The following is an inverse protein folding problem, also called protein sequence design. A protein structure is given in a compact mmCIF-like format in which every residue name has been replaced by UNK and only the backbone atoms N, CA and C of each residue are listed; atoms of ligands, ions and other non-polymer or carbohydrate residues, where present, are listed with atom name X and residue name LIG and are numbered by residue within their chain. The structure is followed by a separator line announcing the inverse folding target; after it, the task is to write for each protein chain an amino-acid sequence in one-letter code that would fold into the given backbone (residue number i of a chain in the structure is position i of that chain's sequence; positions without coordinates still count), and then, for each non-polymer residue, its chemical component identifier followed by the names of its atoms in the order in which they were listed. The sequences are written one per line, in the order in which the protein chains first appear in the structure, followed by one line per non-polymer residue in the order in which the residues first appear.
data_IF_321103339089
#
_entry.id   IF_321103339089
#
_cell.length_a   1.000
_cell.length_b   1.000
_cell.length_c   1.000
_cell.angle_alpha   90.00
_cell.angle_beta   90.00
_cell.angle_gamma   90.00
#
_symmetry.space_group_name_H-M   'P 1'
#
loop_
_entity.id
_entity.type
_entity.pdbx_description
1 polymer ?
#
# COMPACT_ATOMS: atom_id res chain seq x y z
N UNK A 1 24.08 -12.16 -13.94
CA UNK A 1 22.56 -12.46 -13.86
C UNK A 1 22.30 -13.96 -13.96
N UNK A 2 23.13 -14.48 -14.70
CA UNK A 2 23.12 -16.06 -14.48
C UNK A 2 24.21 -16.42 -13.14
N UNK A 3 25.21 -16.04 -12.92
CA UNK A 3 25.87 -16.36 -11.41
C UNK A 3 24.83 -16.38 -10.22
N UNK A 4 23.78 -15.25 -10.10
CA UNK A 4 22.83 -14.92 -8.97
C UNK A 4 22.08 -15.98 -9.04
N UNK A 5 21.65 -16.77 -10.33
CA UNK A 5 20.40 -17.32 -10.58
C UNK A 5 21.22 -18.86 -9.82
N UNK A 6 22.33 -19.26 -10.72
CA UNK A 6 22.63 -20.41 -9.69
C UNK A 6 22.96 -20.55 -8.23
N UNK A 7 23.15 -19.37 -7.72
CA UNK A 7 23.48 -19.17 -6.42
C UNK A 7 22.50 -19.30 -5.80
N UNK A 8 21.31 -18.50 -5.78
CA UNK A 8 19.67 -19.04 -5.57
C UNK A 8 19.39 -20.27 -5.60
N UNK A 9 19.81 -20.79 -6.86
CA UNK A 9 19.30 -22.17 -7.11
C UNK A 9 19.84 -23.47 -6.15
N UNK A 10 21.12 -22.87 -6.24
CA UNK A 10 22.34 -24.20 -5.11
C UNK A 10 21.76 -23.28 -3.50
N UNK A 11 21.57 -22.66 -3.27
CA UNK A 11 21.18 -22.05 -2.06
C UNK A 11 19.44 -22.67 -1.51
N UNK A 12 18.51 -22.88 -2.39
CA UNK A 12 17.60 -23.03 -2.49
C UNK A 12 17.43 -24.44 -2.57
N UNK A 13 18.17 -25.83 -3.37
CA UNK A 13 18.26 -27.18 -3.59
C UNK A 13 18.04 -27.41 -1.66
N UNK A 14 18.59 -27.63 -1.24
CA UNK A 14 19.10 -27.97 -0.04
C UNK A 14 17.70 -27.49 1.03
N UNK A 15 17.06 -26.58 0.75
CA UNK A 15 15.24 -26.23 1.32
C UNK A 15 16.04 -25.77 2.70
N UNK A 16 16.98 -24.93 2.95
CA UNK A 16 17.58 -24.58 3.99
C UNK A 16 18.34 -23.08 3.64
N UNK A 17 17.74 -22.40 3.12
CA UNK A 17 18.01 -21.11 2.69
C UNK A 17 17.94 -20.09 4.21
N UNK A 18 19.35 -19.75 4.38
CA UNK A 18 18.64 -19.06 5.40
C UNK A 18 18.49 -17.30 5.25
N UNK A 19 17.32 -16.51 5.86
CA UNK A 19 16.65 -15.61 5.34
C UNK A 19 17.12 -14.54 5.46
N UNK A 20 18.78 -14.48 6.08
CA UNK A 20 19.76 -13.15 6.12
C UNK A 20 20.42 -13.57 4.35
N UNK A 21 20.40 -14.65 4.19
CA UNK A 21 21.19 -14.55 2.58
C UNK A 21 19.95 -14.65 1.77
N UNK A 22 18.62 -14.71 1.87
CA UNK A 22 18.00 -14.23 0.80
C UNK A 22 17.68 -12.73 0.80
N UNK A 23 17.35 -12.28 2.02
CA UNK A 23 17.69 -10.64 2.64
C UNK A 23 18.56 -10.26 1.46
N UNK A 24 19.96 -10.62 1.52
CA UNK A 24 20.91 -10.19 0.86
C UNK A 24 20.89 -10.43 -0.93
N UNK A 25 20.34 -11.27 -1.14
CA UNK A 25 20.18 -11.23 -2.56
C UNK A 25 19.38 -10.46 -3.09
N UNK A 26 17.72 -10.48 -2.48
CA UNK A 26 16.29 -9.64 -2.81
C UNK A 26 16.89 -8.41 -2.69
N UNK A 27 17.68 -8.09 -1.88
CA UNK A 27 18.49 -6.68 -1.13
C UNK A 27 18.87 -6.32 -2.79
N UNK A 28 19.93 -7.13 -2.75
CA UNK A 28 20.88 -6.42 -4.13
C UNK A 28 20.00 -6.70 -5.74
N UNK A 29 19.36 -7.56 -5.70
CA UNK A 29 18.35 -7.58 -6.95
C UNK A 29 17.55 -6.34 -6.98
N UNK A 30 16.84 -5.65 -5.73
CA UNK A 30 15.71 -4.80 -5.83
C UNK A 30 16.75 -3.54 -6.11
N UNK A 31 18.03 -3.17 -5.83
CA UNK A 31 18.85 -1.96 -5.87
C UNK A 31 19.25 -2.08 -7.18
N UNK A 32 19.80 -3.05 -7.89
CA UNK A 32 20.15 -3.10 -9.41
C UNK A 32 19.09 -2.97 -10.29
N UNK A 33 17.76 -4.04 -10.25
CA UNK A 33 16.35 -3.20 -10.84
C UNK A 33 15.84 -1.99 -10.63
N UNK A 34 16.16 -0.98 -9.64
CA UNK A 34 15.72 0.46 -9.15
C UNK A 34 16.99 0.64 -10.12
N UNK A 35 18.05 0.70 -10.35
CA UNK A 35 19.12 1.28 -10.85
C UNK A 35 19.31 1.33 -12.62
N UNK A 36 18.75 0.04 -13.02
CA UNK A 36 18.92 0.04 -14.32
C UNK A 36 17.62 -0.33 -14.72
N UNK A 37 16.82 0.52 -14.53
CA UNK A 37 15.44 0.83 -15.13
C UNK A 37 14.76 0.71 -16.69
N UNK A 38 15.68 0.52 -17.40
CA UNK A 38 15.80 0.51 -18.40
C UNK A 38 15.43 -0.79 -19.08
N UNK A 39 16.11 -2.16 -18.64
CA UNK A 39 16.01 -3.60 -18.86
C UNK A 39 14.93 -4.62 -18.15
N UNK A 40 14.81 -4.45 -17.09
CA UNK A 40 13.46 -5.51 -16.60
C UNK A 40 13.64 -4.67 -14.98
N UNK A 41 12.00 -4.96 -14.76
CA UNK A 41 11.47 -3.89 -13.70
C UNK A 41 11.62 -5.55 -12.39
N UNK A 42 11.83 -5.42 -11.25
CA UNK A 42 11.85 -6.12 -10.22
C UNK A 42 10.80 -6.94 -9.95
N UNK A 43 9.24 -6.55 -10.11
CA UNK A 43 8.13 -7.43 -10.28
C UNK A 43 8.20 -8.34 -11.26
N UNK A 44 8.82 -7.86 -12.53
CA UNK A 44 8.82 -9.37 -13.64
C UNK A 44 10.12 -10.46 -13.43
N UNK A 45 11.25 -9.95 -12.88
CA UNK A 45 12.47 -10.46 -12.37
C UNK A 45 11.77 -11.59 -11.47
N UNK A 46 11.21 -11.03 -10.53
CA UNK A 46 10.55 -12.10 -9.26
C UNK A 46 9.64 -13.19 -9.41
N UNK A 47 8.66 -12.75 -10.54
CA UNK A 47 7.59 -13.39 -11.51
C UNK A 47 7.97 -14.57 -12.00
N UNK A 48 8.91 -13.94 -12.99
CA UNK A 48 9.85 -14.97 -13.90
C UNK A 48 10.58 -16.12 -12.83
N UNK A 49 11.37 -15.66 -11.55
CA UNK A 49 12.18 -16.69 -11.09
C UNK A 49 11.67 -17.83 -10.22
N UNK A 50 10.72 -17.04 -9.44
CA UNK A 50 9.84 -17.56 -8.31
C UNK A 50 8.03 -17.83 -8.45
N UNK A 51 7.95 -17.51 -9.31
CA UNK A 51 6.56 -18.31 -9.36
C UNK A 51 6.32 -18.78 -10.86
N UNK A 52 6.65 -18.65 -12.42
CA UNK A 52 6.45 -18.81 -13.49
C UNK A 52 7.36 -20.43 -13.66
N UNK A 53 6.17 -21.43 -13.31
CA UNK A 53 6.45 -22.96 -13.16
C UNK A 53 7.73 -23.46 -14.06
N UNK A 54 7.27 -22.62 -15.65
CA UNK A 54 8.73 -23.37 -16.57
C UNK A 54 9.88 -22.65 -16.24
N UNK A 55 10.20 -21.62 -15.31
CA UNK A 55 11.44 -20.70 -15.67
C UNK A 55 11.75 -20.26 -13.77
N UNK A 56 10.99 -20.88 -12.82
CA UNK A 56 11.66 -21.30 -11.76
C UNK A 56 12.36 -21.70 -11.06
N UNK A 57 13.43 -21.25 -10.16
CA UNK A 57 14.50 -21.63 -9.92
C UNK A 57 14.66 -22.22 -8.55
N UNK A 58 13.52 -22.52 -7.88
CA UNK A 58 13.09 -23.28 -7.58
C UNK A 58 11.97 -24.88 -7.61
N UNK A 59 13.18 -25.73 -6.94
CA UNK A 59 13.09 -27.09 -7.67
C UNK A 59 11.77 -27.71 -7.40
N UNK A 60 11.55 -27.59 -5.80
CA UNK A 60 10.58 -28.39 -5.62
C UNK A 60 9.35 -27.75 -4.40
N UNK A 61 8.47 -28.19 -3.83
CA UNK A 61 7.14 -27.55 -3.50
C UNK A 61 8.37 -27.28 -1.08
N UNK A 62 9.03 -28.08 -1.08
CA UNK A 62 9.89 -27.91 -0.01
C UNK A 62 11.10 -26.71 -0.22
N UNK A 63 11.79 -26.55 -1.68
CA UNK A 63 11.88 -25.31 -1.64
C UNK A 63 10.95 -23.77 -1.84
N UNK A 64 9.60 -23.94 -1.95
CA UNK A 64 9.17 -23.35 -2.07
C UNK A 64 8.48 -23.17 -0.56
N UNK A 65 8.47 -23.97 0.20
CA UNK A 65 8.27 -23.50 1.04
C UNK A 65 8.97 -22.53 2.84
N UNK A 66 10.18 -23.33 2.25
CA UNK A 66 11.12 -22.61 2.69
C UNK A 66 11.53 -20.96 2.47
N UNK A 67 11.57 -20.91 1.21
CA UNK A 67 11.24 -19.57 0.58
C UNK A 67 10.34 -18.63 1.00
N UNK A 68 8.94 -18.98 1.22
CA UNK A 68 8.01 -18.40 1.56
C UNK A 68 8.24 -18.23 3.23
N UNK A 69 8.43 -19.20 3.50
CA UNK A 69 9.03 -18.70 5.18
C UNK A 69 9.99 -18.09 6.01
N UNK A 70 11.28 -17.68 5.06
CA UNK A 70 11.84 -16.77 5.27
C UNK A 70 10.96 -15.59 4.67
N UNK A 71 10.54 -15.38 3.75
CA UNK A 71 9.89 -14.10 3.03
C UNK A 71 8.81 -13.85 4.36
N UNK A 72 8.30 -14.35 5.13
CA UNK A 72 7.65 -14.10 6.14
C UNK A 72 8.41 -13.69 7.11
N UNK A 73 9.34 -13.99 7.22
CA UNK A 73 9.98 -13.47 8.49
C UNK A 73 10.92 -12.24 8.50
N UNK A 74 11.02 -11.48 7.16
CA UNK A 74 11.28 -10.24 6.79
C UNK A 74 10.76 -9.60 6.04
N UNK A 75 9.35 -9.68 6.56
CA UNK A 75 8.29 -9.13 6.53
C UNK A 75 7.91 -7.46 7.14
N UNK A 76 8.62 -7.85 8.66
CA UNK A 76 8.75 -6.21 9.70
C UNK A 76 9.69 -5.26 9.08
N UNK A 77 10.84 -5.76 8.21
CA UNK A 77 11.90 -5.16 7.90
C UNK A 77 12.05 -4.27 6.56
N UNK A 78 10.94 -4.71 6.19
CA UNK A 78 10.70 -4.95 4.50
C UNK A 78 10.01 -4.03 3.56
N UNK A 79 10.30 -2.96 2.84
CA UNK A 79 9.43 -2.20 2.13
C UNK A 79 8.44 -1.99 1.32
N UNK A 80 7.14 -1.07 1.63
CA UNK A 80 5.86 -1.58 1.11
C UNK A 80 5.86 -1.77 -0.43
N UNK A 81 6.86 -1.24 -1.02
CA UNK A 81 6.68 -1.29 -2.52
C UNK A 81 6.96 -2.76 -2.77
N UNK A 82 8.08 -3.69 -2.30
CA UNK A 82 8.92 -4.64 -1.76
C UNK A 82 7.68 -5.89 -1.68
N UNK A 83 6.83 -5.40 -0.38
CA UNK A 83 5.56 -6.43 -0.36
C UNK A 83 4.73 -6.05 -1.06
N UNK A 84 4.05 -5.08 -1.50
CA UNK A 84 3.00 -5.53 -2.25
C UNK A 84 3.13 -6.06 -3.86
N UNK A 85 4.60 -6.43 -4.30
CA UNK A 85 4.62 -7.16 -5.16
C UNK A 85 5.15 -8.80 -4.60
N UNK A 86 5.69 -9.00 -3.72
CA UNK A 86 6.04 -10.29 -3.03
C UNK A 86 4.23 -10.70 -3.08
N UNK A 87 3.29 -9.61 -1.95
CA UNK A 87 1.75 -10.37 -1.35
C UNK A 87 1.41 -11.05 -3.25
N UNK A 88 1.25 -9.81 -3.89
CA UNK A 88 0.44 -10.18 -5.41
C UNK A 88 1.27 -11.00 -6.00
N UNK A 89 2.51 -11.43 -6.26
CA UNK A 89 2.53 -12.56 -6.54
C UNK A 89 2.09 -13.71 -6.31
N UNK A 90 2.17 -14.09 -4.95
CA UNK A 90 2.10 -15.19 -3.72
C UNK A 90 1.07 -15.46 -3.84
N UNK A 91 0.12 -14.76 -4.20
CA UNK A 91 -1.93 -14.37 -4.12
C UNK A 91 -2.17 -15.48 -5.24
N UNK A 92 -1.38 -16.07 -6.25
CA UNK A 92 -1.38 -16.75 -7.13
C UNK A 92 -1.19 -18.23 -7.10
N UNK A 93 -2.77 -18.79 -7.75
CA UNK A 93 -3.20 -20.18 -7.60
C UNK A 93 -1.80 -21.09 -7.59
N UNK A 94 -0.80 -20.35 -8.09
CA UNK A 94 0.63 -20.92 -8.82
C UNK A 94 1.36 -21.41 -7.37
N UNK A 95 1.48 -20.90 -6.00
CA UNK A 95 1.95 -20.33 -5.05
C UNK A 95 1.53 -20.91 -3.64
N UNK A 96 0.57 -22.57 -4.12
CA UNK A 96 -0.01 -23.14 -2.86
C UNK A 96 -1.05 -22.59 -2.10
N UNK A 97 -1.43 -22.87 -0.81
CA UNK A 97 -1.71 -22.48 0.26
C UNK A 97 -0.95 -21.63 1.27
N UNK A 98 0.46 -21.96 1.14
CA UNK A 98 1.32 -21.11 1.93
C UNK A 98 1.58 -19.92 1.42
N UNK A 99 1.88 -19.79 -0.24
CA UNK A 99 1.79 -18.41 -0.54
C UNK A 99 0.51 -17.42 -0.78
N UNK A 100 -0.82 -17.84 -0.33
CA UNK A 100 -2.11 -17.34 0.23
C UNK A 100 -1.94 -16.71 1.69
N UNK A 101 -1.21 -17.76 2.46
CA UNK A 101 -1.07 -16.98 4.43
C UNK A 101 -0.21 -16.14 4.05
N UNK A 102 0.90 -15.99 3.26
CA UNK A 102 2.35 -15.23 3.28
C UNK A 102 1.39 -13.73 2.84
N UNK A 103 0.45 -13.95 1.72
CA UNK A 103 -0.10 -12.63 0.63
C UNK A 103 -1.22 -12.35 2.03
N UNK A 104 -1.60 -12.75 3.03
CA UNK A 104 -2.59 -12.53 4.08
C UNK A 104 -1.35 -11.76 5.52
N UNK A 105 -0.60 -12.30 5.46
CA UNK A 105 0.39 -11.35 6.21
C UNK A 105 1.29 -9.96 5.92
N UNK A 106 1.38 -10.10 4.53
CA UNK A 106 1.94 -9.15 3.74
C UNK A 106 0.68 -8.16 3.85
N UNK A 107 -0.75 -8.71 3.39
CA UNK A 107 -1.79 -7.96 3.71
C UNK A 107 -1.98 -7.25 4.72
N UNK A 108 -1.46 -7.80 5.84
CA UNK A 108 -1.87 -6.88 7.56
C UNK A 108 -1.31 -6.14 7.66
N UNK A 109 0.31 -6.56 7.62
CA UNK A 109 1.24 -5.66 7.20
C UNK A 109 1.05 -4.27 6.13
N UNK A 110 1.21 -4.57 5.00
CA UNK A 110 0.29 -3.06 4.23
C UNK A 110 -0.58 -2.20 5.47
N UNK A 111 -1.59 -2.90 5.57
CA UNK A 111 -2.60 -2.02 6.81
C UNK A 111 -2.26 -1.55 7.78
N UNK A 112 -1.32 -2.04 8.55
CA UNK A 112 -0.54 -1.19 9.45
C UNK A 112 0.27 -0.09 9.23
N UNK A 113 0.97 -0.33 8.35
CA UNK A 113 1.71 0.62 7.52
C UNK A 113 0.65 1.88 6.36
N UNK A 114 -0.69 1.37 6.26
CA UNK A 114 -1.34 2.77 6.38
C UNK A 114 -1.37 2.38 4.44
N UNK A 115 -1.26 1.65 3.64
CA UNK A 115 -1.15 0.90 2.25
C UNK A 115 -1.77 -0.24 1.81
N UNK A 116 -3.12 -0.12 2.37
CA UNK A 116 -4.22 -1.39 2.34
C UNK A 116 -4.94 -1.29 1.04
N UNK A 117 -5.18 0.26 0.52
CA UNK A 117 -5.34 0.46 -0.80
C UNK A 117 -4.60 0.29 -2.24
N UNK A 118 -3.01 -0.30 -1.96
CA UNK A 118 -2.24 -0.52 -3.03
C UNK A 118 -1.69 -2.40 -2.87
N UNK A 119 -3.16 -3.09 -2.19
CA UNK A 119 -2.61 -4.25 -2.67
C UNK A 119 -3.03 -4.91 -3.89
N UNK A 120 -4.02 -4.20 -4.71
CA UNK A 120 -4.17 -4.75 -6.01
C UNK A 120 -3.27 -4.21 -7.35
N UNK A 121 -2.21 -3.62 -7.01
CA UNK A 121 -1.43 -2.64 -7.98
C UNK A 121 -0.12 -3.10 -7.52
N UNK A 122 0.46 -3.21 -9.03
CA UNK A 122 2.09 -3.65 -8.86
C UNK A 122 2.55 -2.04 -8.75
N UNK A 123 3.75 -1.68 -7.66
CA UNK A 123 4.70 -0.46 -7.31
C UNK A 123 5.33 -0.31 -8.87
N UNK A 124 5.33 1.04 -9.60
CA UNK A 124 6.06 1.43 -10.49
C UNK A 124 7.61 1.93 -10.50
N UNK A 125 7.75 1.86 -9.08
CA UNK A 125 8.89 2.32 -8.75
C UNK A 125 9.43 1.40 -7.54
N UNK A 126 10.47 1.02 -7.56
CA UNK A 126 11.19 0.18 -6.40
C UNK A 126 11.44 1.07 -4.82
N UNK A 127 11.46 2.49 -5.35
CA UNK A 127 12.42 3.24 -4.02
C UNK A 127 10.70 4.09 -3.40
N UNK A 128 10.08 3.80 -3.81
CA UNK A 128 8.39 4.58 -3.87
C UNK A 128 7.63 3.51 -3.26
N UNK A 129 7.07 3.10 -2.39
CA UNK A 129 5.58 2.22 -2.19
C UNK A 129 4.68 2.66 -2.87
N UNK A 130 3.63 2.51 -3.79
CA UNK A 130 2.71 3.06 -4.45
C UNK A 130 2.69 4.50 -3.98
N UNK A 131 3.41 5.23 -4.44
CA UNK A 131 3.32 6.62 -4.27
C UNK A 131 2.82 7.25 -6.37
N UNK A 132 1.61 7.00 -6.44
CA UNK A 132 0.92 7.81 -7.55
C UNK A 132 1.32 8.33 -8.51
N UNK A 133 2.82 8.12 -9.04
CA UNK A 133 3.39 9.02 -10.18
C UNK A 133 2.78 8.18 -11.31
N UNK A 134 2.40 7.10 -11.13
CA UNK A 134 2.02 6.49 -12.66
C UNK A 134 1.33 4.99 -11.98
N UNK A 135 0.12 4.58 -12.38
CA UNK A 135 -0.95 4.75 -13.80
C UNK A 135 -1.94 4.58 -13.48
N UNK A 136 -3.14 5.50 -13.19
CA UNK A 136 -4.52 5.24 -13.71
C UNK A 136 -4.90 5.05 -11.79
N UNK A 137 -4.45 5.36 -11.08
CA UNK A 137 -5.04 6.22 -9.88
C UNK A 137 -5.12 7.71 -10.19
N UNK A 138 -4.69 8.11 -11.36
CA UNK A 138 -5.13 9.75 -11.62
C UNK A 138 -6.87 10.30 -11.73
N UNK A 139 -8.09 9.15 -12.07
CA UNK A 139 -9.18 9.49 -12.34
C UNK A 139 -9.92 8.93 -10.52
N UNK A 140 -9.14 8.47 -9.74
CA UNK A 140 -10.04 8.17 -8.11
C UNK A 140 -9.42 9.08 -6.80
N UNK A 141 -7.58 9.22 -7.49
CA UNK A 141 -7.34 10.74 -6.51
C UNK A 141 -7.71 12.04 -7.06
N UNK A 142 -8.65 12.04 -7.88
CA UNK A 142 -9.20 13.54 -8.19
C UNK A 142 -10.39 13.26 -7.04
N UNK A 143 -10.73 12.09 -5.94
CA UNK A 143 -11.40 12.16 -5.31
C UNK A 143 -11.09 12.20 -3.51
N UNK A 144 -9.34 13.28 -3.92
CA UNK A 144 -9.24 13.71 -2.58
C UNK A 144 -9.72 14.89 -2.90
N UNK A 145 -10.91 15.24 -2.39
CA UNK A 145 -11.28 16.35 -2.88
C UNK A 145 -10.99 17.06 -2.32
N UNK A 146 -10.50 18.80 -3.18
CA UNK A 146 -10.21 19.73 -2.98
C UNK A 146 -11.20 20.31 -1.96
N UNK A 147 -10.98 20.37 -0.83
CA UNK A 147 -11.81 21.05 0.76
C UNK A 147 -13.18 21.64 -0.20
N UNK A 148 -13.09 22.75 -1.26
CA UNK A 148 -14.34 22.97 -1.72
C UNK A 148 -14.71 22.57 -2.91
N UNK A 149 -13.98 21.62 -3.43
CA UNK A 149 -14.91 20.26 -3.99
C UNK A 149 -16.44 19.46 -3.01
N UNK A 150 -15.69 19.36 -2.03
CA UNK A 150 -16.01 18.76 -0.82
C UNK A 150 -17.31 19.65 -0.10
N UNK A 151 -16.99 21.12 -0.30
CA UNK A 151 -17.68 22.12 0.88
C UNK A 151 -18.73 22.46 -0.56
N UNK A 152 -18.72 22.59 -1.80
CA UNK A 152 -19.63 22.67 -3.14
C UNK A 152 -20.32 21.66 -3.13
N UNK A 153 -20.07 20.10 -2.92
CA UNK A 153 -21.25 18.78 -2.76
C UNK A 153 -21.67 19.31 -1.62
N UNK A 154 -21.17 19.23 -0.79
CA UNK A 154 -22.51 19.62 0.77
C UNK A 154 -23.07 20.85 0.86
N UNK A 155 -22.83 22.30 -0.08
CA UNK A 155 -23.38 23.00 -0.06
C UNK A 155 -24.53 22.91 -1.27
N UNK A 156 -24.51 21.76 -2.40
CA UNK A 156 -25.54 21.37 -3.39
C UNK A 156 -26.27 20.53 -3.08
N UNK A 157 -26.43 19.61 -2.19
CA UNK A 157 -26.75 18.60 -1.02
C UNK A 157 -27.50 19.30 -0.19
N UNK A 158 -27.60 20.63 -0.01
CA UNK A 158 -28.84 21.50 1.16
C UNK A 158 -28.12 21.14 2.67
N UNK A 159 -26.73 21.02 2.62
CA UNK A 159 -26.09 20.85 3.95
C UNK A 159 -26.35 19.45 4.23
N UNK A 160 -26.49 18.77 3.41
CA UNK A 160 -26.14 17.30 3.84
C UNK A 160 -25.17 16.87 3.53
N UNK A 161 -24.17 16.27 4.35
CA UNK A 161 -22.62 15.24 4.03
C UNK A 161 -22.73 14.36 3.00
N UNK A 162 -21.86 14.95 2.26
CA UNK A 162 -21.64 13.62 1.12
C UNK A 162 -21.65 12.17 1.60
N UNK A 163 -22.17 11.63 0.78
CA UNK A 163 -22.25 10.33 1.18
C UNK A 163 -21.10 9.44 1.42
N UNK A 164 -20.11 10.16 0.00
CA UNK A 164 -18.58 9.40 -0.33
C UNK A 164 -17.96 9.71 1.51
N UNK A 165 -18.36 11.22 1.58
CA UNK A 165 -17.79 11.86 3.00
C UNK A 165 -17.99 10.93 3.44
N UNK A 166 -18.97 10.12 4.07
CA UNK A 166 -19.45 9.63 4.82
C UNK A 166 -18.90 7.92 4.82
N UNK A 167 -18.36 7.44 3.76
CA UNK A 167 -17.99 6.04 3.62
C UNK A 167 -16.58 6.19 3.80
N UNK A 168 -15.81 7.29 3.34
CA UNK A 168 -14.59 7.62 3.43
C UNK A 168 -13.89 8.04 5.70
N UNK A 169 -14.96 8.68 6.19
CA UNK A 169 -15.17 8.75 7.69
C UNK A 169 -14.90 7.13 7.85
N UNK A 170 -15.56 6.06 7.49
CA UNK A 170 -15.44 4.52 8.12
C UNK A 170 -14.52 3.84 7.52
N UNK A 171 -14.59 3.92 6.18
CA UNK A 171 -13.20 2.77 5.31
C UNK A 171 -12.12 3.11 5.12
N UNK A 172 -11.87 4.73 5.50
CA UNK A 172 -10.80 5.31 5.54
C UNK A 172 -10.19 6.85 6.75
N UNK A 173 -10.24 5.97 8.19
CA UNK A 173 -10.25 6.48 9.16
C UNK A 173 -8.86 7.25 9.78
N UNK A 174 -7.97 6.52 9.18
CA UNK A 174 -6.61 7.54 9.64
C UNK A 174 -6.67 8.70 8.27
N UNK A 175 -7.02 8.55 7.44
CA UNK A 175 -7.46 9.73 6.19
C UNK A 175 -8.02 10.98 6.82
N UNK A 176 -9.17 10.08 6.88
CA UNK A 176 -9.99 11.01 7.28
C UNK A 176 -9.53 12.31 9.20
N UNK A 177 -8.89 11.68 9.84
CA UNK A 177 -8.09 12.33 10.70
C UNK A 177 -7.23 12.71 10.52
N UNK A 178 -6.23 12.42 9.86
CA UNK A 178 -4.91 13.18 9.43
C UNK A 178 -4.54 13.92 8.09
N UNK A 179 -5.28 14.00 7.45
CA UNK A 179 -5.45 14.48 5.86
C UNK A 179 -6.79 15.72 6.24
N UNK A 180 -8.17 15.05 6.09
CA UNK A 180 -9.32 15.32 5.84
C UNK A 180 -9.32 16.81 7.10
N UNK A 181 -9.61 16.37 8.20
CA UNK A 181 -9.92 17.36 9.20
C UNK A 181 -8.66 18.26 9.52
N UNK A 182 -7.10 18.07 9.21
CA UNK A 182 -6.40 18.89 9.38
C UNK A 182 -6.40 20.01 8.53
N UNK A 183 -6.55 19.67 7.29
CA UNK A 183 -7.40 20.63 5.42
C UNK A 183 -8.07 21.87 6.39
N UNK A 184 -9.31 20.81 6.33
CA UNK A 184 -10.45 21.93 6.86
C UNK A 184 -9.91 22.63 8.00
N UNK A 185 -9.45 22.43 8.83
CA UNK A 185 -8.78 23.56 10.01
C UNK A 185 -7.88 24.52 9.52
N UNK A 186 -7.02 24.29 8.46
CA UNK A 186 -5.83 25.28 8.14
C UNK A 186 -7.12 26.00 6.22
N UNK A 187 -7.88 25.13 6.22
CA UNK A 187 -8.97 25.87 4.61
C UNK A 187 -8.94 27.53 5.27
N UNK A 188 -8.67 28.50 3.90
CA UNK A 188 -8.45 29.55 3.85
C UNK A 188 -9.59 30.41 2.42
N UNK A 189 -9.68 29.70 1.90
CA UNK A 189 -10.77 29.52 0.80
C UNK A 189 -11.76 30.52 0.79
N UNK A 190 -12.83 30.87 0.16
CA UNK A 190 -14.02 31.69 0.48
C UNK A 190 -15.38 30.93 1.34
N UNK A 191 -15.22 29.62 1.46
CA UNK A 191 -16.21 29.04 1.99
C UNK A 191 -16.26 28.51 3.30
N UNK A 192 -15.63 29.31 4.33
CA UNK A 192 -15.06 29.10 5.44
C UNK A 192 -16.33 28.73 6.80
N UNK A 193 -17.48 29.63 6.20
CA UNK A 193 -19.01 29.52 6.82
C UNK A 193 -19.47 27.91 6.58
N UNK A 194 -18.92 27.45 5.47
CA UNK A 194 -20.10 25.92 5.05
C UNK A 194 -18.89 25.23 5.48
N UNK A 195 -17.52 25.43 5.40
CA UNK A 195 -16.45 24.25 6.19
C UNK A 195 -17.20 24.50 7.77
N UNK A 196 -17.61 25.64 8.42
CA UNK A 196 -17.45 25.46 9.97
C UNK A 196 -18.76 24.23 9.84
N UNK A 197 -20.03 24.93 9.39
CA UNK A 197 -21.25 23.75 8.84
C UNK A 197 -20.78 22.38 9.07
N UNK A 198 -20.18 21.96 7.96
CA UNK A 198 -19.83 20.36 7.69
C UNK A 198 -18.43 19.96 9.26
N UNK A 199 -17.94 20.63 9.67
CA UNK A 199 -17.34 20.38 10.43
C UNK A 199 -18.27 19.72 12.17
N UNK A 200 -19.72 21.00 11.89
CA UNK A 200 -20.42 21.07 12.97
C UNK A 200 -21.47 19.65 12.68
N UNK A 201 -21.87 19.08 11.21
CA UNK A 201 -22.43 18.35 10.61
C UNK A 201 -22.02 17.27 11.22
N UNK A 202 -21.14 16.96 10.89
CA UNK A 202 -19.44 15.94 10.74
C UNK A 202 -19.55 15.52 12.77
N UNK A 203 -19.77 16.18 13.41
CA UNK A 203 -19.48 16.37 14.90
C UNK A 203 -20.80 15.67 15.13
N UNK A 204 -21.82 16.27 14.87
CA UNK A 204 -23.44 16.01 15.58
C UNK A 204 -24.02 14.18 15.35
N UNK A 205 -22.95 14.12 13.83
CA UNK A 205 -23.19 12.91 13.30
C UNK A 205 -22.41 11.84 13.91
N UNK A 206 -21.51 11.95 14.95
CA UNK A 206 -20.42 11.55 15.75
C UNK A 206 -19.25 10.82 14.57
N UNK A 207 -19.22 11.63 13.79
CA UNK A 207 -17.89 10.95 12.49
C UNK A 207 -16.43 12.23 13.47
N UNK A 208 -16.54 13.01 14.23
CA UNK A 208 -15.95 13.92 14.60
C UNK A 208 -15.59 14.03 16.19
N UNK A 209 -15.16 13.42 16.95
CA UNK A 209 -14.96 13.21 18.48
C UNK A 209 -15.02 14.32 19.46
N UNK A 210 -15.73 14.94 20.14
CA UNK A 210 -15.41 16.11 20.97
C UNK A 210 -14.30 16.41 21.09
N UNK A 211 -13.14 16.06 21.47
CA UNK A 211 -11.60 16.33 21.36
C UNK A 211 -11.04 16.88 19.90
N UNK A 212 -11.75 15.70 19.06
CA UNK A 212 -10.83 16.40 17.78
C UNK A 212 -11.87 18.15 17.12
N UNK A 213 -13.47 17.97 17.21
CA UNK A 213 -13.98 19.39 17.38
C UNK A 213 -13.90 20.17 17.89
N UNK A 214 -13.11 20.37 19.31
CA UNK A 214 -12.39 21.20 19.85
C UNK A 214 -11.27 21.94 19.64
N UNK A 215 -10.84 20.74 19.03
CA UNK A 215 -9.41 21.23 18.85
C UNK A 215 -9.39 22.31 17.32
N UNK A 216 -10.71 21.89 16.34
CA UNK A 216 -10.85 22.14 15.21
C UNK A 216 -11.37 23.85 15.15
N UNK A 217 -12.06 23.82 16.62
CA UNK A 217 -12.61 25.11 16.67
C UNK A 217 -11.43 26.37 18.20
N UNK A 218 -10.95 25.70 18.19
CA UNK A 218 -9.74 26.27 18.79
C UNK A 218 -8.58 26.67 17.52
N UNK A 219 -8.69 26.01 16.65
CA UNK A 219 -7.37 26.14 15.78
C UNK A 219 -8.03 26.38 14.51
N UNK A 220 -9.20 26.97 13.71
CA UNK A 220 -9.68 27.27 12.87
C UNK A 220 -9.44 28.47 12.44
N UNK A 221 -8.75 29.17 11.51
CA UNK A 221 -7.77 29.82 10.62
C UNK A 221 -9.18 30.78 9.53
#
# INVERSE_FOLDING_TARGET
MDTLNTRIQTELEFGEMRTDMLALILSLAQIAFHRLDQVMQYALWFKEKFITKATRCLPNERAMQGFIHSLTEMIPQEAGSVLQIHGKMLSSASAGDEGREYAQKVKMRLMDLGLDHTLHTLPVDMTQPVSLKATKTVERMETTADTEKVLKLFVHANYSIPSSLLEDCIFLPRWFRSVFVPAMTHYSGEMCSDRDRLMAALHEKKKLSDKMYSEFLANKK
#
